data_IF_383905637461
#
_entry.id   IF_383905637461
#
_cell.length_a   1.000
_cell.length_b   1.000
_cell.length_c   1.000
_cell.angle_alpha   90.00
_cell.angle_beta   90.00
_cell.angle_gamma   90.00
#
_symmetry.space_group_name_H-M   'P 1'
#
loop_
_entity.id
_entity.type
_entity.pdbx_description
1 polymer ?
#
# COMPACT_ATOMS: atom_id res chain seq x y z
N UNK A 1 -7.67 2.48 11.90
CA UNK A 1 -9.02 2.52 11.17
C UNK A 1 -8.08 2.50 9.82
N UNK A 2 -8.82 1.03 9.42
CA UNK A 2 -8.56 0.13 8.26
C UNK A 2 -9.26 0.60 6.91
N UNK A 3 -8.62 1.15 5.77
CA UNK A 3 -9.23 1.39 4.52
C UNK A 3 -9.25 0.50 3.72
N UNK A 4 -10.27 0.13 3.08
CA UNK A 4 -10.90 -1.15 1.93
C UNK A 4 -10.37 -0.34 1.16
N UNK A 5 -9.40 -1.13 -0.17
CA UNK A 5 -9.09 -0.32 -1.38
C UNK A 5 -9.80 -0.85 -2.93
N UNK A 6 -10.66 -1.86 -2.50
CA UNK A 6 -11.54 -2.30 -3.21
C UNK A 6 -12.34 -3.92 -3.09
N UNK A 7 -13.32 -3.64 -3.51
CA UNK A 7 -14.17 -4.98 -3.26
C UNK A 7 -15.33 -5.33 -4.68
N UNK A 8 -15.22 -6.58 -5.49
CA UNK A 8 -15.44 -7.04 -6.18
C UNK A 8 -16.50 -8.29 -5.09
N UNK A 9 -17.60 -9.01 -5.31
CA UNK A 9 -18.12 -9.76 -4.67
C UNK A 9 -17.29 -10.92 -3.69
N UNK A 10 -16.97 -11.46 -4.50
CA UNK A 10 -15.81 -12.50 -4.33
C UNK A 10 -14.07 -12.43 -3.23
N UNK A 11 -13.80 -10.86 -3.53
CA UNK A 11 -12.68 -10.66 -2.88
C UNK A 11 -12.49 -8.85 -2.33
N UNK A 12 -11.67 -9.14 -1.12
CA UNK A 12 -11.34 -7.63 -0.47
C UNK A 12 -9.98 -7.32 -0.41
N UNK A 13 -9.44 -6.22 -0.96
CA UNK A 13 -8.20 -5.54 -0.72
C UNK A 13 -8.43 -4.77 0.54
N UNK A 14 -7.23 -4.68 1.34
CA UNK A 14 -6.81 -4.20 2.50
C UNK A 14 -5.58 -3.78 3.08
N UNK A 15 -5.38 -2.30 2.84
CA UNK A 15 -4.13 -2.09 3.62
C UNK A 15 -3.59 -2.08 4.73
N UNK A 16 -2.57 -2.65 4.86
CA UNK A 16 -2.31 -3.43 6.54
C UNK A 16 -1.01 -2.44 6.70
N UNK A 17 -1.22 -1.23 8.02
CA UNK A 17 -0.19 -0.61 8.58
C UNK A 17 1.17 -1.67 8.60
N UNK A 18 2.27 -1.02 8.63
CA UNK A 18 3.40 -1.97 8.83
C UNK A 18 3.18 -2.30 10.38
N UNK A 19 3.35 -1.20 11.53
CA UNK A 19 3.41 -0.95 12.65
C UNK A 19 2.24 -3.12 13.21
N UNK A 20 0.92 -3.22 12.07
CA UNK A 20 0.06 -3.98 12.09
C UNK A 20 -0.04 -5.16 11.34
N UNK A 21 1.23 -5.49 10.87
CA UNK A 21 1.55 -6.25 10.39
C UNK A 21 1.47 -7.95 11.23
N UNK A 22 2.29 -7.74 12.45
CA UNK A 22 2.11 -9.09 12.82
C UNK A 22 1.01 -9.31 13.89
N UNK A 23 -0.03 -8.40 14.39
CA UNK A 23 -1.39 -8.19 14.23
C UNK A 23 -2.47 -9.01 13.54
N UNK A 24 -2.36 -8.44 12.19
CA UNK A 24 -3.29 -8.74 11.49
C UNK A 24 -3.16 -10.26 11.19
N UNK A 25 -1.72 -10.56 11.10
CA UNK A 25 -1.34 -12.40 10.19
C UNK A 25 -1.97 -13.59 11.54
N UNK A 26 -1.68 -13.02 12.78
CA UNK A 26 -2.01 -13.82 13.83
C UNK A 26 -3.51 -13.39 13.78
N UNK A 27 -4.57 -12.51 13.46
CA UNK A 27 -6.01 -12.44 13.31
C UNK A 27 -6.50 -13.31 11.97
N UNK A 28 -5.91 -13.29 11.13
CA UNK A 28 -6.42 -13.80 9.27
C UNK A 28 -6.17 -15.33 9.88
N UNK A 29 -5.02 -15.58 10.39
CA UNK A 29 -4.41 -17.59 10.90
C UNK A 29 -5.21 -17.86 11.69
N UNK A 30 -5.58 -16.82 13.08
CA UNK A 30 -6.44 -17.56 13.97
C UNK A 30 -7.49 -18.15 13.42
N UNK A 31 -8.26 -17.76 12.47
CA UNK A 31 -9.64 -17.57 11.64
C UNK A 31 -9.50 -18.69 10.43
N UNK A 32 -8.34 -18.73 10.03
CA UNK A 32 -8.54 -19.45 9.13
C UNK A 32 -8.39 -18.74 7.76
N UNK A 33 -8.29 -17.48 7.09
CA UNK A 33 -8.59 -16.68 6.57
C UNK A 33 -7.58 -16.94 5.48
N UNK A 34 -7.53 -17.13 4.43
CA UNK A 34 -6.40 -16.75 3.43
C UNK A 34 -6.16 -16.03 2.57
N UNK A 35 -5.37 -15.28 2.65
CA UNK A 35 -4.79 -13.97 2.11
C UNK A 35 -3.13 -14.49 1.00
N UNK A 36 -3.52 -13.35 0.21
CA UNK A 36 -2.14 -13.40 -0.99
C UNK A 36 -1.44 -11.84 -0.46
N UNK A 37 -0.37 -11.09 -0.41
CA UNK A 37 0.27 -10.40 -0.48
C UNK A 37 0.46 -9.73 -1.65
N UNK A 38 -0.41 -9.18 -2.25
CA UNK A 38 -0.32 -8.18 -3.82
C UNK A 38 0.35 -6.96 -3.70
N UNK A 39 0.98 -6.70 -2.73
CA UNK A 39 1.73 -5.22 -2.63
C UNK A 39 2.52 -5.69 -1.49
N UNK A 40 3.85 -5.86 -1.20
CA UNK A 40 5.04 -5.89 0.01
C UNK A 40 4.93 -4.66 0.58
N UNK A 41 5.53 -3.48 -0.63
CA UNK A 41 6.20 -2.71 0.08
C UNK A 41 4.98 -1.50 -1.00
N UNK A 42 4.34 -0.64 -0.37
CA UNK A 42 3.32 0.51 -1.06
C UNK A 42 4.00 1.62 -0.97
N UNK A 43 4.93 2.03 -1.14
CA UNK A 43 5.91 3.48 -0.95
C UNK A 43 6.52 3.04 -1.86
N UNK A 44 7.45 1.58 -1.86
CA UNK A 44 8.25 1.93 -3.05
C UNK A 44 7.45 1.77 -4.08
N UNK A 45 6.30 0.87 -4.20
CA UNK A 45 5.67 0.88 -5.70
C UNK A 45 4.78 2.57 -6.04
N UNK A 46 4.72 3.31 -5.07
CA UNK A 46 4.64 4.90 -5.42
C UNK A 46 5.93 5.15 -5.96
N UNK A 47 6.67 4.92 -5.29
CA UNK A 47 8.38 5.92 -5.61
C UNK A 47 8.32 5.50 -7.14
N UNK A 48 8.12 4.16 -7.33
CA UNK A 48 8.27 3.90 -8.96
C UNK A 48 8.04 4.23 -10.00
N UNK A 49 6.52 4.68 -9.57
CA UNK A 49 5.34 5.14 -10.37
C UNK A 49 5.52 6.74 -10.41
N UNK A 50 5.88 7.24 -9.49
CA UNK A 50 6.56 8.58 -9.09
C UNK A 50 7.72 9.06 -8.76
N UNK A 51 8.91 8.82 -9.27
CA UNK A 51 10.19 9.31 -9.36
C UNK A 51 10.56 10.34 -8.39
N UNK A 52 10.84 10.55 -7.61
CA UNK A 52 11.14 12.03 -6.82
C UNK A 52 12.12 12.58 -7.56
N UNK A 53 11.37 13.91 -8.33
CA UNK A 53 12.06 14.93 -9.39
C UNK A 53 13.55 15.06 -8.93
N UNK A 54 14.31 14.40 -9.10
CA UNK A 54 15.82 15.00 -9.23
C UNK A 54 15.78 16.03 -9.38
N UNK A 55 16.24 17.13 -8.57
CA UNK A 55 16.36 18.73 -9.14
C UNK A 55 17.05 18.82 -10.56
N UNK A 56 16.03 18.58 -11.88
CA UNK A 56 16.38 19.28 -12.36
C UNK A 56 16.37 20.95 -12.68
N UNK A 57 17.13 21.61 -12.21
CA UNK A 57 16.66 23.40 -12.13
C UNK A 57 15.57 23.68 -12.13
N UNK A 58 15.39 24.67 -11.12
CA UNK A 58 14.45 25.26 -11.33
C UNK A 58 14.43 26.65 -12.31
N UNK A 59 13.58 26.22 -13.31
CA UNK A 59 13.25 26.76 -14.64
C UNK A 59 11.79 27.51 -14.56
N UNK A 60 11.35 26.73 -13.33
CA UNK A 60 9.92 27.91 -13.25
C UNK A 60 10.07 29.33 -12.67
N UNK A 61 11.06 30.15 -13.47
CA UNK A 61 10.84 31.52 -13.71
C UNK A 61 8.64 31.75 -14.03
N UNK A 62 8.11 32.19 -13.26
CA UNK A 62 6.83 32.71 -13.42
C UNK A 62 7.15 33.97 -14.67
N UNK A 63 5.92 33.49 -15.32
CA UNK A 63 5.30 34.96 -15.75
C UNK A 63 3.70 34.66 -15.90
#
# INVERSE_FOLDING_TARGET
MEKMWGGNATSIDILVKPDSIDKVNAILAQENIKYEVTIDDLQKAIDEENPPIVEENDDRKGK
#
